data_IF_902321052278
#
_entry.id   IF_902321052278
#
_cell.length_a   1.000
_cell.length_b   1.000
_cell.length_c   1.000
_cell.angle_alpha   90.00
_cell.angle_beta   90.00
_cell.angle_gamma   90.00
#
_symmetry.space_group_name_H-M   'P 1'
#
loop_
_entity.id
_entity.type
_entity.pdbx_description
1 polymer ?
#
# COMPACT_ATOMS: atom_id res chain seq x y z
N UNK A 1 12.45 -14.58 18.23
CA UNK A 1 13.58 -13.50 18.21
C UNK A 1 13.32 -12.40 17.37
N UNK A 2 13.01 -10.71 17.95
CA UNK A 2 13.14 -9.97 16.89
C UNK A 2 14.16 -9.18 16.55
N UNK A 3 15.19 -10.07 16.81
CA UNK A 3 16.72 -9.06 16.80
C UNK A 3 17.04 -9.13 14.98
N UNK A 4 16.57 -9.50 14.39
CA UNK A 4 17.22 -9.65 13.17
C UNK A 4 15.50 -9.35 12.05
N UNK A 5 14.94 -8.93 12.44
CA UNK A 5 13.52 -8.00 12.11
C UNK A 5 13.84 -6.72 11.22
N UNK A 6 13.92 -6.45 10.43
CA UNK A 6 13.38 -5.22 9.66
C UNK A 6 12.19 -5.04 8.95
N UNK A 7 11.90 -3.63 8.56
CA UNK A 7 10.31 -3.64 7.98
C UNK A 7 10.59 -1.90 7.09
N UNK A 8 10.08 -2.32 6.33
CA UNK A 8 9.67 -1.17 5.40
C UNK A 8 7.95 -1.50 4.96
N UNK A 9 7.01 -0.35 5.76
CA UNK A 9 6.01 -0.31 6.04
C UNK A 9 5.20 0.41 4.86
N UNK A 10 4.54 0.46 3.68
CA UNK A 10 4.07 1.13 2.87
C UNK A 10 3.07 1.48 3.50
N UNK A 11 2.23 2.98 4.07
CA UNK A 11 0.92 2.93 4.39
C UNK A 11 -0.09 3.94 3.30
N UNK A 12 -0.69 3.45 2.81
CA UNK A 12 -1.88 4.47 1.76
C UNK A 12 -2.91 4.80 2.19
N UNK A 13 -3.56 5.84 1.70
CA UNK A 13 -5.05 6.98 1.85
C UNK A 13 -6.14 5.69 2.34
N UNK A 14 -6.34 5.77 3.29
CA UNK A 14 -7.72 4.29 3.31
C UNK A 14 -8.84 4.30 2.25
N UNK A 15 -9.19 5.77 2.17
CA UNK A 15 -10.14 6.03 0.61
C UNK A 15 -9.48 5.32 -0.40
N UNK A 16 -8.68 5.58 -0.90
CA UNK A 16 -8.08 5.08 -1.93
C UNK A 16 -7.71 3.65 -1.90
N UNK A 17 -7.56 3.25 -0.68
CA UNK A 17 -7.57 1.63 -0.79
C UNK A 17 -9.07 0.98 -0.70
N UNK A 18 -9.93 1.93 0.00
CA UNK A 18 -11.50 1.25 -0.28
C UNK A 18 -11.36 1.11 -1.76
N UNK A 19 -11.55 2.07 -2.82
CA UNK A 19 -11.53 1.87 -4.25
C UNK A 19 -10.98 1.22 -4.99
N UNK A 20 -9.38 0.91 -4.58
CA UNK A 20 -8.53 -0.18 -4.97
C UNK A 20 -9.34 -1.37 -4.66
N UNK A 21 -9.55 -1.70 -3.39
CA UNK A 21 -9.83 -3.00 -3.06
C UNK A 21 -11.70 -3.58 -3.80
N UNK A 22 -11.95 -2.43 -3.66
CA UNK A 22 -13.63 -2.50 -4.36
C UNK A 22 -13.42 -3.50 -5.58
N UNK A 23 -12.64 -2.70 -6.81
CA UNK A 23 -12.35 -2.98 -7.95
C UNK A 23 -11.20 -4.22 -8.05
N UNK A 24 -10.77 -4.50 -7.43
CA UNK A 24 -9.99 -5.41 -7.30
C UNK A 24 -10.50 -6.81 -7.00
N UNK A 25 -11.76 -6.93 -6.12
CA UNK A 25 -12.32 -7.86 -5.25
C UNK A 25 -13.78 -7.90 -5.76
N UNK A 26 -14.08 -7.45 -6.68
CA UNK A 26 -15.36 -7.15 -7.93
C UNK A 26 -16.57 -7.15 -6.69
N UNK A 27 -16.30 -5.72 -5.56
CA UNK A 27 -17.50 -5.90 -4.59
C UNK A 27 -17.89 -4.15 -4.41
N UNK A 28 -18.77 -3.43 -3.92
CA UNK A 28 -19.62 -2.53 -4.22
C UNK A 28 -18.38 -2.13 -2.97
N UNK A 29 -18.63 -0.41 -3.34
CA UNK A 29 -18.02 0.79 -2.26
C UNK A 29 -18.32 0.71 -0.93
N UNK A 30 -19.47 0.34 -0.36
CA UNK A 30 -20.12 0.31 1.13
C UNK A 30 -19.16 -1.05 1.60
N UNK A 31 -18.82 -2.43 0.88
CA UNK A 31 -19.03 -3.41 0.85
C UNK A 31 -17.00 -3.21 1.44
N UNK A 32 -16.30 -2.78 0.18
CA UNK A 32 -15.08 -2.20 0.74
C UNK A 32 -14.53 -1.77 1.74
N UNK A 33 -15.26 -0.31 1.96
CA UNK A 33 -15.41 0.52 3.44
C UNK A 33 -15.61 -0.46 4.68
N UNK A 34 -16.74 -1.30 4.66
CA UNK A 34 -16.91 -2.16 5.90
C UNK A 34 -16.04 -3.27 6.41
N UNK A 35 -15.28 -4.06 5.15
CA UNK A 35 -14.41 -4.22 5.18
C UNK A 35 -13.21 -3.95 5.43
N UNK A 36 -12.98 -2.91 5.30
CA UNK A 36 -11.60 -1.71 6.02
C UNK A 36 -11.67 -1.17 7.48
N UNK A 37 -13.25 -1.45 8.22
CA UNK A 37 -13.75 -1.14 9.64
C UNK A 37 -13.26 -2.59 10.02
N UNK A 38 -13.72 -3.12 9.88
CA UNK A 38 -13.65 -4.90 10.11
C UNK A 38 -12.62 -4.73 11.14
N UNK A 39 -12.66 -4.72 12.72
CA UNK A 39 -11.36 -5.38 13.49
C UNK A 39 -10.89 -6.35 13.25
N UNK A 40 -11.39 -7.64 13.00
CA UNK A 40 -11.05 -8.95 12.95
C UNK A 40 -12.07 -9.41 12.10
N UNK A 41 -11.54 -10.12 11.10
CA UNK A 41 -12.20 -11.22 10.11
C UNK A 41 -10.85 -12.19 10.00
N UNK A 42 -11.87 -13.85 10.10
CA UNK A 42 -10.84 -14.34 9.38
C UNK A 42 -11.44 -14.97 7.76
N UNK A 43 -10.49 -15.23 7.00
CA UNK A 43 -10.77 -15.39 5.65
C UNK A 43 -9.68 -16.40 5.25
N UNK A 44 -10.01 -17.12 4.20
CA UNK A 44 -9.14 -18.32 3.35
C UNK A 44 -8.63 -17.72 2.26
N UNK A 45 -7.08 -17.84 2.43
CA UNK A 45 -6.02 -17.48 1.54
C UNK A 45 -6.21 -18.47 0.01
N UNK A 46 -5.40 -17.85 -0.76
CA UNK A 46 -5.67 -18.58 -2.38
C UNK A 46 -5.09 -20.05 -2.25
N UNK A 47 -4.54 -19.92 -0.70
CA UNK A 47 -4.03 -21.78 -0.57
C UNK A 47 -5.40 -22.90 0.54
N UNK A 48 -6.30 -21.99 1.00
CA UNK A 48 -7.02 -22.51 1.75
C UNK A 48 -6.79 -22.46 3.41
N UNK A 49 -5.73 -21.83 3.50
CA UNK A 49 -5.82 -21.03 4.97
C UNK A 49 -5.88 -19.90 5.44
N UNK A 50 -6.33 -20.47 6.66
CA UNK A 50 -7.13 -18.84 7.30
C UNK A 50 -6.18 -18.20 8.18
N UNK A 51 -6.26 -16.71 6.82
CA UNK A 51 -5.90 -15.29 7.49
C UNK A 51 -6.65 -14.90 7.98
N UNK A 52 -5.66 -13.65 9.34
CA UNK A 52 -6.63 -13.15 10.22
C UNK A 52 -6.43 -11.73 9.50
N UNK A 53 -7.36 -10.89 8.98
CA UNK A 53 -7.44 -9.82 8.62
C UNK A 53 -8.05 -8.60 10.02
N UNK A 54 -7.12 -7.77 9.61
CA UNK A 54 -7.83 -6.86 10.90
C UNK A 54 -8.06 -5.51 10.20
N UNK A 55 -8.67 -4.15 11.21
CA UNK A 55 -9.01 -3.20 10.33
C UNK A 55 -7.55 -1.97 9.62
N UNK A 56 -7.93 -1.48 9.16
CA UNK A 56 -6.54 -0.71 8.30
C UNK A 56 -5.87 0.38 9.21
N UNK A 57 -6.77 0.89 10.73
CA UNK A 57 -6.13 1.25 11.81
C UNK A 57 -5.68 0.31 12.72
N UNK A 58 -5.84 -0.83 12.95
CA UNK A 58 -5.28 -1.85 13.71
C UNK A 58 -3.66 -2.28 12.88
N UNK A 59 -4.00 -2.41 11.70
CA UNK A 59 -2.71 -2.96 11.18
C UNK A 59 -1.80 -1.66 11.00
N UNK A 60 -2.27 -0.59 11.10
CA UNK A 60 -1.32 0.44 10.96
C UNK A 60 -0.81 0.82 12.18
N UNK A 61 -1.55 0.50 13.38
CA UNK A 61 -0.66 0.39 14.52
C UNK A 61 0.33 -0.55 14.99
N UNK A 62 -0.28 -1.50 14.70
CA UNK A 62 0.49 -2.69 14.99
C UNK A 62 1.99 -3.06 14.75
N UNK A 63 2.24 -2.36 13.31
CA UNK A 63 3.33 -2.26 12.72
C UNK A 63 4.03 -0.94 13.41
N UNK A 64 3.58 -0.10 14.30
CA UNK A 64 4.03 1.24 14.27
C UNK A 64 4.19 0.53 15.68
N UNK A 65 3.80 -0.36 16.65
CA UNK A 65 3.77 -0.65 17.96
C UNK A 65 5.13 -1.56 17.56
N UNK A 66 5.83 -1.93 16.57
CA UNK A 66 6.80 -3.03 16.99
C UNK A 66 8.06 -2.12 17.08
N UNK A 67 9.37 -3.47 18.18
CA UNK A 67 10.38 -2.66 18.83
C UNK A 67 11.79 -2.63 17.83
N UNK A 68 10.95 -3.09 16.83
CA UNK A 68 12.31 -3.43 15.53
C UNK A 68 12.46 -2.39 14.51
N UNK A 69 13.80 -1.65 14.12
CA UNK A 69 13.98 -1.14 13.07
C UNK A 69 12.71 -1.52 11.79
N UNK A 70 12.37 0.11 11.54
CA UNK A 70 11.32 0.02 10.63
C UNK A 70 11.09 1.39 10.10
N UNK A 71 10.87 1.42 8.67
CA UNK A 71 10.71 3.23 7.68
C UNK A 71 9.47 2.76 7.31
N UNK A 72 8.53 3.93 7.87
CA UNK A 72 7.35 4.09 7.08
C UNK A 72 7.63 4.95 5.58
N UNK A 73 6.78 4.29 4.80
CA UNK A 73 6.61 5.46 3.59
C UNK A 73 5.22 5.51 3.31
N UNK A 74 4.58 6.50 2.72
CA UNK A 74 3.89 7.00 2.41
C UNK A 74 3.66 6.03 0.68
N UNK A 75 2.53 5.88 -0.06
CA UNK A 75 2.23 5.43 -1.00
C UNK A 75 2.14 6.75 -2.07
N UNK A 76 1.48 8.03 -1.59
CA UNK A 76 1.42 8.80 -2.31
C UNK A 76 2.57 9.59 -2.53
N UNK A 77 4.04 9.73 -1.42
CA UNK A 77 5.01 10.22 -1.55
C UNK A 77 5.73 9.43 -2.78
N UNK A 78 5.51 7.62 -2.51
CA UNK A 78 6.47 7.08 -3.05
C UNK A 78 5.89 7.29 -4.94
N UNK A 79 4.45 7.81 -4.87
CA UNK A 79 4.81 7.45 -6.18
C UNK A 79 4.46 9.46 -6.60
N UNK A 80 4.46 10.37 -5.73
CA UNK A 80 4.72 12.19 -6.31
C UNK A 80 6.45 11.91 -6.59
N UNK A 81 7.42 11.31 -5.76
CA UNK A 81 8.25 11.58 -5.62
C UNK A 81 9.35 10.17 -5.69
N UNK A 82 9.36 9.11 -6.57
CA UNK A 82 9.72 7.49 -7.00
C UNK A 82 11.22 7.73 -6.82
N UNK A 83 11.69 8.44 -7.15
CA UNK A 83 13.15 8.53 -7.35
C UNK A 83 13.85 9.06 -5.28
N UNK A 84 13.07 9.99 -4.73
CA UNK A 84 13.89 10.10 -3.43
C UNK A 84 13.42 9.09 -2.29
N UNK A 85 11.94 8.46 -2.82
CA UNK A 85 11.48 7.98 -1.79
C UNK A 85 12.39 6.05 -1.82
N UNK A 86 12.26 5.94 -3.20
CA UNK A 86 12.75 4.18 -3.19
C UNK A 86 14.65 5.06 -2.98
N UNK A 87 15.17 6.49 -2.74
CA UNK A 87 16.73 6.43 -2.49
C UNK A 87 16.68 5.92 -0.99
N UNK A 88 15.42 6.85 -0.18
CA UNK A 88 15.53 6.33 1.41
C UNK A 88 15.28 5.09 2.04
N UNK A 89 14.84 4.22 0.84
CA UNK A 89 14.47 2.93 1.13
C UNK A 89 15.58 2.06 1.33
N UNK A 90 16.72 2.01 -0.23
CA UNK A 90 17.87 1.59 -0.09
C UNK A 90 18.67 2.13 0.76
N UNK A 91 18.75 3.21 1.27
CA UNK A 91 19.57 3.47 2.46
C UNK A 91 18.83 2.67 3.61
N UNK A 92 17.66 2.87 3.81
CA UNK A 92 17.50 2.24 5.13
C UNK A 92 17.76 0.99 5.08
N UNK A 93 17.84 0.16 3.48
CA UNK A 93 18.03 -1.66 4.02
C UNK A 93 19.17 -1.26 3.81
N UNK A 94 20.24 -0.70 3.17
CA UNK A 94 21.60 -0.80 3.39
C UNK A 94 22.35 -0.64 4.24
N UNK A 95 21.99 0.07 5.69
CA UNK A 95 22.39 0.18 7.09
C UNK A 95 22.24 -1.06 7.74
N UNK A 96 21.78 -2.38 7.36
CA UNK A 96 21.82 -3.47 7.80
C UNK A 96 22.45 -4.89 6.84
N UNK A 97 22.51 -4.50 5.74
CA UNK A 97 23.18 -5.22 4.93
C UNK A 97 25.15 -5.52 5.53
N UNK A 98 25.15 -7.17 5.18
CA UNK A 98 26.46 -6.92 5.56
C UNK A 98 27.25 -6.81 4.47
N UNK A 99 27.16 -6.98 3.63
CA UNK A 99 27.98 -6.33 2.44
C UNK A 99 27.24 -5.07 1.94
N UNK A 100 27.84 -3.68 2.42
CA UNK A 100 26.64 -2.89 1.68
C UNK A 100 26.89 -2.63 -0.14
N UNK A 101 25.83 -2.19 -0.53
CA UNK A 101 25.30 -1.86 -2.05
C UNK A 101 26.09 -0.54 -1.85
N UNK A 102 26.13 0.26 -3.48
CA UNK A 102 26.65 0.85 -3.60
C UNK A 102 25.15 1.44 -4.50
N UNK A 103 25.08 2.84 -3.94
CA UNK A 103 23.88 4.13 -4.28
C UNK A 103 23.93 5.11 -5.04
N UNK A 104 24.06 4.34 -5.98
CA UNK A 104 24.71 5.78 -7.50
C UNK A 104 23.03 6.32 -8.10
N UNK A 105 22.97 7.19 -8.15
CA UNK A 105 21.87 7.63 -9.16
C UNK A 105 21.44 7.35 -10.23
N UNK A 106 22.62 6.80 -11.17
CA UNK A 106 22.03 5.91 -12.31
C UNK A 106 21.42 5.16 -11.93
N UNK A 107 21.86 4.03 -11.51
CA UNK A 107 20.70 2.90 -10.83
C UNK A 107 20.06 2.88 -10.25
N UNK A 108 19.52 4.20 -9.08
CA UNK A 108 18.31 4.74 -8.65
C UNK A 108 17.86 4.79 -9.63
N UNK A 109 17.80 5.84 -10.99
CA UNK A 109 17.19 6.58 -12.48
C UNK A 109 16.23 5.15 -13.03
N UNK A 110 17.31 4.17 -13.35
CA UNK A 110 17.24 3.12 -14.10
C UNK A 110 15.90 2.10 -14.04
N UNK A 111 16.16 1.39 -12.33
CA UNK A 111 15.42 0.74 -11.44
C UNK A 111 13.91 1.69 -11.08
N UNK A 112 13.83 3.07 -11.09
CA UNK A 112 12.31 3.58 -10.67
C UNK A 112 11.99 3.73 -12.00
N UNK A 113 12.32 4.41 -13.81
CA UNK A 113 12.42 4.08 -14.43
C UNK A 113 11.67 2.71 -15.19
N UNK A 114 12.28 1.76 -14.76
CA UNK A 114 12.07 0.43 -15.02
C UNK A 114 10.36 0.05 -15.04
N UNK A 115 10.52 -0.04 -13.77
CA UNK A 115 9.08 0.08 -12.56
C UNK A 115 8.16 1.51 -12.54
N UNK A 116 8.49 2.12 -13.76
CA UNK A 116 7.19 2.91 -13.99
C UNK A 116 5.91 2.63 -13.98
N UNK A 117 4.45 3.44 -13.79
CA UNK A 117 2.85 2.42 -14.16
C UNK A 117 3.31 2.22 -15.25
N UNK A 118 4.06 2.86 -16.41
CA UNK A 118 3.20 3.11 -17.69
C UNK A 118 4.01 1.66 -18.46
N UNK A 119 5.29 1.50 -17.76
CA UNK A 119 5.97 0.27 -17.94
C UNK A 119 5.69 -0.84 -17.53
N UNK A 120 5.32 -0.97 -16.36
CA UNK A 120 4.44 -2.21 -15.56
C UNK A 120 2.89 -2.54 -16.19
N UNK A 121 2.25 -1.43 -16.64
CA UNK A 121 0.84 -1.42 -17.07
C UNK A 121 0.74 -2.38 -18.76
N UNK A 122 2.00 -2.05 -19.53
CA UNK A 122 2.30 -2.08 -20.77
C UNK A 122 3.13 -3.70 -20.47
N UNK A 123 4.04 -4.49 -19.54
CA UNK A 123 4.26 -5.46 -18.90
C UNK A 123 2.88 -6.42 -19.13
N UNK A 124 2.11 -6.11 -17.88
CA UNK A 124 0.82 -6.78 -17.75
C UNK A 124 -0.39 -6.93 -19.12
N UNK A 125 -0.49 -5.83 -20.02
CA UNK A 125 -0.94 -6.20 -21.00
C UNK A 125 -0.53 -7.37 -21.90
N UNK A 126 1.26 -7.43 -21.88
CA UNK A 126 1.63 -8.38 -22.77
C UNK A 126 2.18 -9.60 -22.29
N UNK A 127 2.18 -9.86 -20.87
CA UNK A 127 2.02 -11.30 -20.00
C UNK A 127 0.95 -11.67 -18.81
N UNK A 128 0.69 -10.47 -18.91
CA UNK A 128 -0.90 -11.05 -17.86
C UNK A 128 0.24 -9.97 -16.46
N UNK A 129 -0.94 -10.26 -15.22
CA UNK A 129 -0.09 -9.98 -14.08
C UNK A 129 -0.82 -10.89 -13.13
N UNK A 130 -0.26 -11.74 -12.19
CA UNK A 130 -1.06 -13.43 -11.08
C UNK A 130 -2.03 -12.89 -10.13
N UNK A 131 -1.75 -11.47 -10.08
CA UNK A 131 -2.44 -11.11 -8.90
C UNK A 131 -3.36 -9.63 -9.27
N UNK A 132 -3.62 -10.25 -10.35
CA UNK A 132 -4.99 -9.52 -11.27
C UNK A 132 -6.56 -9.89 -10.75
N UNK A 133 -7.09 -8.73 -10.35
CA UNK A 133 -8.43 -9.17 -10.35
C UNK A 133 -9.29 -9.98 -11.43
N UNK A 134 -10.09 -10.43 -11.12
CA UNK A 134 -10.91 -11.34 -11.46
C UNK A 134 -11.84 -10.57 -13.54
N UNK A 135 -12.02 -9.43 -13.10
CA UNK A 135 -12.71 -8.56 -14.38
C UNK A 135 -11.87 -7.41 -14.50
N UNK A 136 -10.31 -6.92 -13.43
CA UNK A 136 -10.23 -5.32 -13.96
C UNK A 136 -8.75 -5.98 -13.77
N UNK A 137 -7.81 -4.90 -14.84
CA UNK A 137 -6.04 -4.71 -14.82
C UNK A 137 -5.84 -4.52 -13.49
N UNK A 138 -4.50 -5.02 -12.54
CA UNK A 138 -4.07 -4.65 -11.72
C UNK A 138 -3.30 -3.16 -11.36
N UNK A 139 -2.55 -3.16 -12.87
CA UNK A 139 -2.61 -1.63 -13.07
C UNK A 139 -3.47 -0.41 -13.64
N UNK A 140 -4.36 -0.33 -12.66
CA UNK A 140 -5.89 0.24 -13.78
C UNK A 140 -6.02 1.98 -13.65
N UNK A 141 -4.93 2.31 -12.91
CA UNK A 141 -5.08 4.19 -13.17
C UNK A 141 -3.92 4.67 -12.47
N UNK A 142 -3.82 4.27 -10.82
CA UNK A 142 -2.34 4.58 -10.51
C UNK A 142 -2.85 6.41 -9.91
N UNK A 143 -3.94 6.56 -9.47
CA UNK A 143 -4.21 8.02 -9.41
C UNK A 143 -4.64 8.14 -7.63
N UNK A 144 -3.97 9.24 -7.03
CA UNK A 144 -4.07 8.68 -5.35
C UNK A 144 -5.31 9.52 -4.87
N UNK A 145 -6.37 9.91 -5.97
CA UNK A 145 -7.57 10.74 -5.12
C UNK A 145 -8.78 10.20 -6.22
N UNK A 146 -8.67 9.25 -6.60
CA UNK A 146 -9.61 8.99 -7.57
C UNK A 146 -10.78 8.88 -6.43
N UNK A 147 -10.89 8.25 -5.17
CA UNK A 147 -12.00 7.93 -4.13
C UNK A 147 -13.22 9.69 -3.97
N UNK A 148 -12.21 11.14 -4.40
CA UNK A 148 -12.81 12.06 -4.23
C UNK A 148 -13.92 12.23 -5.72
N UNK A 149 -13.86 11.33 -6.42
CA UNK A 149 -14.61 10.88 -7.62
C UNK A 149 -15.96 9.92 -7.21
N UNK A 150 -15.29 8.94 -6.67
CA UNK A 150 -16.29 7.88 -6.93
C UNK A 150 -16.99 7.38 -5.66
N UNK A 151 -16.47 7.72 -4.38
CA UNK A 151 -17.14 7.13 -3.37
C UNK A 151 -18.02 8.50 -2.93
N UNK A 152 -19.07 8.54 -2.62
CA UNK A 152 -20.36 8.93 -1.87
C UNK A 152 -19.82 9.82 -0.31
N UNK A 153 -20.42 11.11 -0.54
CA UNK A 153 -19.61 11.62 0.80
C UNK A 153 -20.12 10.79 2.35
N UNK A 154 -21.01 10.32 2.04
CA UNK A 154 -21.22 9.47 3.27
C UNK A 154 -19.97 8.19 3.98
N UNK A 155 -19.83 7.85 2.80
CA UNK A 155 -18.61 6.99 2.83
C UNK A 155 -17.09 7.19 3.07
N UNK A 156 -17.07 8.47 2.50
CA UNK A 156 -15.19 8.99 3.12
C UNK A 156 -15.82 9.99 4.51
N UNK A 157 -16.82 10.41 5.26
CA UNK A 157 -17.21 10.89 6.21
C UNK A 157 -16.92 9.40 7.13
N UNK A 158 -17.39 8.52 7.06
CA UNK A 158 -17.24 7.18 7.60
C UNK A 158 -16.14 6.90 7.86
N UNK A 159 -14.65 6.64 6.77
CA UNK A 159 -13.79 6.20 6.93
C UNK A 159 -12.99 7.76 7.86
N UNK A 160 -13.20 8.68 7.49
CA UNK A 160 -12.61 9.94 8.67
C UNK A 160 -13.18 9.56 9.94
N UNK A 161 -14.00 9.55 10.31
CA UNK A 161 -14.64 9.48 11.74
C UNK A 161 -13.98 8.45 12.19
N UNK A 162 -13.79 6.94 11.83
CA UNK A 162 -13.63 5.79 12.33
C UNK A 162 -11.86 6.09 12.11
N UNK A 163 -11.17 6.69 11.13
CA UNK A 163 -8.92 6.85 11.13
C UNK A 163 -9.20 7.62 11.41
N UNK A 164 -9.61 9.19 12.29
CA UNK A 164 -9.09 10.52 11.94
C UNK A 164 -8.01 10.75 12.60
N UNK A 165 -7.53 10.13 13.47
CA UNK A 165 -6.18 10.08 14.23
C UNK A 165 -5.20 9.76 13.12
N UNK A 166 -5.44 8.76 13.01
CA UNK A 166 -4.16 8.08 12.10
C UNK A 166 -4.35 8.48 10.34
N UNK A 167 -5.67 9.50 10.06
CA UNK A 167 -5.27 10.64 9.03
C UNK A 167 -4.45 11.49 9.25
N UNK A 168 -4.94 12.21 10.54
CA UNK A 168 -4.07 13.58 10.56
C UNK A 168 -2.71 13.06 11.15
N UNK A 169 -1.96 11.90 11.88
CA UNK A 169 -0.77 11.46 12.04
C UNK A 169 0.11 11.28 10.53
N UNK A 170 -0.77 10.75 9.58
CA UNK A 170 -0.29 10.57 8.20
C UNK A 170 -0.55 11.79 7.28
N UNK A 171 -0.80 12.91 7.74
CA UNK A 171 -0.99 14.07 6.79
C UNK A 171 -1.89 13.91 5.47
N UNK A 172 -2.85 13.02 5.72
CA UNK A 172 -4.56 12.74 4.35
C UNK A 172 -5.10 13.85 4.65
N UNK A 173 -5.22 14.59 6.40
CA UNK A 173 -6.23 15.55 5.96
C UNK A 173 -5.81 16.74 7.16
#
# INVERSE_FOLDING_TARGET
SDVYKRQIHIVRDPRSIAVSYAYHADISFEKSVDLLLMEKRISLNYGGYPEARMSWKIHFRSWLGCSFPKLLIRYEDLNKDTYNTFKKILIFTNQFLRNKIEITDEKISETTGACSFDNLSKLENKIGFKEKGKNEKFFRKGENKEWEKVLSPELIKKIENNFLDELKELNYI
#
